data_IF_055429959408
#
_entry.id   IF_055429959408
#
_cell.length_a   1.000
_cell.length_b   1.000
_cell.length_c   1.000
_cell.angle_alpha   90.00
_cell.angle_beta   90.00
_cell.angle_gamma   90.00
#
_symmetry.space_group_name_H-M   'P 1'
#
loop_
_entity.id
_entity.type
_entity.pdbx_description
1 polymer ?
#
# COMPACT_ATOMS: atom_id res chain seq x y z
N UNK A 1 12.08 -11.64 18.74
CA UNK A 1 11.09 -11.24 18.50
C UNK A 1 11.04 -9.66 17.99
N UNK A 2 10.82 -10.02 16.89
CA UNK A 2 10.25 -7.93 16.46
C UNK A 2 9.29 -7.18 17.10
N UNK A 3 9.55 -6.85 17.46
CA UNK A 3 8.81 -5.63 18.48
C UNK A 3 8.02 -4.88 18.06
N UNK A 4 6.50 -5.18 17.86
CA UNK A 4 5.44 -4.44 17.64
C UNK A 4 5.09 -3.16 17.26
N UNK A 5 6.13 -2.27 18.29
CA UNK A 5 6.14 -1.02 18.27
C UNK A 5 6.99 -0.25 17.34
N UNK A 6 8.08 -1.08 17.05
CA UNK A 6 8.76 -0.57 15.64
C UNK A 6 8.05 -1.21 14.29
N UNK A 7 7.29 -1.93 14.37
CA UNK A 7 6.59 -2.16 12.81
C UNK A 7 5.05 -1.33 13.44
N UNK A 8 4.52 -0.96 14.04
CA UNK A 8 3.90 0.21 13.96
C UNK A 8 4.48 1.41 13.80
N UNK A 9 5.55 2.01 14.44
CA UNK A 9 6.43 3.17 13.72
C UNK A 9 6.56 3.26 12.49
N UNK A 10 6.75 2.28 11.98
CA UNK A 10 6.70 2.14 10.25
C UNK A 10 5.53 2.02 9.86
N UNK A 11 4.44 1.86 10.29
CA UNK A 11 3.29 1.42 9.54
C UNK A 11 2.08 2.88 9.50
N UNK A 12 3.01 3.87 10.29
CA UNK A 12 2.10 5.17 10.62
C UNK A 12 2.89 6.40 9.33
N UNK A 13 4.47 5.78 9.42
CA UNK A 13 5.37 6.52 8.92
C UNK A 13 4.70 6.08 7.28
N UNK A 14 4.49 4.85 6.73
CA UNK A 14 4.01 4.41 5.30
C UNK A 14 2.77 4.81 5.78
N UNK A 15 1.78 4.56 5.62
CA UNK A 15 0.44 5.07 5.79
C UNK A 15 0.68 6.81 5.29
N UNK A 16 1.25 7.91 6.41
CA UNK A 16 1.73 9.04 5.86
C UNK A 16 2.17 9.65 4.63
N UNK A 17 2.76 8.69 4.07
CA UNK A 17 3.41 8.69 2.86
C UNK A 17 2.47 8.52 1.86
N UNK A 18 1.56 7.47 1.72
CA UNK A 18 0.86 7.22 0.89
C UNK A 18 -0.55 7.94 1.17
N UNK A 19 -0.86 8.73 1.93
CA UNK A 19 -1.96 9.68 2.29
C UNK A 19 -1.75 11.00 1.64
N UNK A 20 -0.45 11.59 1.63
CA UNK A 20 0.32 12.56 0.74
C UNK A 20 0.16 12.27 -1.11
N UNK A 21 0.79 10.74 -1.04
CA UNK A 21 0.57 10.31 -2.69
C UNK A 21 -0.51 10.04 -3.44
N UNK A 22 -1.59 10.23 -2.59
CA UNK A 22 -3.03 9.63 -2.99
C UNK A 22 -3.57 11.49 -2.73
N UNK A 23 -3.53 11.84 -2.17
CA UNK A 23 -3.97 13.56 -1.97
C UNK A 23 -3.21 14.26 -3.75
N UNK A 24 -1.89 14.07 -4.00
CA UNK A 24 -1.47 14.74 -5.11
C UNK A 24 -2.11 13.83 -6.29
N UNK A 25 -2.04 12.31 -6.52
CA UNK A 25 -2.57 11.76 -7.52
C UNK A 25 -4.43 12.35 -7.74
N UNK A 26 -4.72 12.39 -6.83
CA UNK A 26 -6.18 12.61 -6.98
C UNK A 26 -6.44 14.34 -7.44
N UNK A 27 -5.46 14.86 -6.81
CA UNK A 27 -5.30 16.66 -6.74
C UNK A 27 -4.94 16.80 -8.59
N UNK A 28 -4.03 16.05 -8.86
CA UNK A 28 -3.47 16.07 -10.61
C UNK A 28 -4.36 15.78 -11.52
N UNK A 29 -5.57 15.27 -10.79
CA UNK A 29 -6.04 14.15 -12.35
C UNK A 29 -7.40 14.51 -12.19
N UNK A 30 -7.89 15.23 -11.02
CA UNK A 30 -9.24 16.19 -10.83
C UNK A 30 -9.59 17.52 -10.61
N UNK A 31 -8.14 18.10 -9.98
CA UNK A 31 -7.99 19.46 -10.09
C UNK A 31 -7.45 19.91 -8.90
N UNK A 32 -6.56 20.87 -8.54
CA UNK A 32 -6.48 21.48 -7.26
C UNK A 32 -7.17 21.40 -6.23
N UNK A 33 -7.36 21.07 -5.36
CA UNK A 33 -8.27 21.00 -3.71
C UNK A 33 -9.04 19.99 -4.07
N UNK A 34 -9.60 18.85 -5.00
CA UNK A 34 -10.46 18.00 -5.29
C UNK A 34 -10.22 17.15 -4.05
N UNK A 35 -8.52 16.30 -3.70
CA UNK A 35 -8.95 15.53 -2.64
C UNK A 35 -9.03 15.95 -1.53
N UNK A 36 -9.16 16.97 -1.08
CA UNK A 36 -9.56 18.45 0.64
C UNK A 36 -11.37 18.14 0.46
N UNK A 37 -11.59 18.62 -0.61
CA UNK A 37 -13.37 18.26 -0.41
C UNK A 37 -13.69 17.03 -0.75
N UNK A 38 -12.46 16.16 -0.41
CA UNK A 38 -13.50 14.26 -0.91
C UNK A 38 -12.77 13.96 -0.09
N UNK A 39 -12.33 13.58 1.05
CA UNK A 39 -11.79 13.01 1.77
C UNK A 39 -11.84 11.57 1.75
N UNK A 40 -13.06 10.97 1.50
CA UNK A 40 -13.15 9.54 1.51
C UNK A 40 -12.71 9.33 0.04
N UNK A 41 -12.53 9.49 -0.70
CA UNK A 41 -11.87 9.39 -2.41
C UNK A 41 -10.36 9.02 -1.83
N UNK A 42 -9.71 10.11 -0.89
CA UNK A 42 -8.27 9.60 -0.72
C UNK A 42 -7.93 8.23 0.26
N UNK A 43 -9.17 8.00 1.26
CA UNK A 43 -9.24 6.84 2.08
C UNK A 43 -9.58 5.75 1.13
N UNK A 44 -10.34 5.93 0.02
CA UNK A 44 -10.48 4.69 -1.07
C UNK A 44 -9.26 4.28 -1.73
N UNK A 45 -8.65 4.99 -2.21
CA UNK A 45 -7.52 5.28 -3.39
C UNK A 45 -6.24 4.80 -2.11
N UNK A 46 -6.35 5.30 -0.94
CA UNK A 46 -5.14 4.69 -0.25
C UNK A 46 -5.46 2.62 0.09
N UNK A 47 -6.97 2.55 0.40
CA UNK A 47 -7.19 0.93 0.71
C UNK A 47 -6.88 0.06 -0.79
N UNK A 48 -7.16 1.04 -1.83
CA UNK A 48 -6.78 0.39 -3.01
C UNK A 48 -5.22 -0.19 -3.13
N UNK A 49 -4.46 1.01 -3.22
CA UNK A 49 -2.77 1.19 -2.56
C UNK A 49 -2.72 -0.20 -2.42
N UNK A 50 -3.03 -0.25 -0.76
CA UNK A 50 -2.56 -1.27 0.13
C UNK A 50 -3.05 -2.76 -0.49
N UNK A 51 -3.96 -2.74 -0.67
CA UNK A 51 -4.61 -4.46 -1.92
C UNK A 51 -3.86 -4.40 -2.75
N UNK A 52 -3.42 -3.55 -3.57
CA UNK A 52 -2.61 -3.97 -4.55
C UNK A 52 -1.25 -4.37 -4.10
N UNK A 53 -0.69 -3.45 -3.56
CA UNK A 53 0.63 -4.11 -2.55
C UNK A 53 0.50 -5.32 -1.88
N UNK A 54 0.16 -5.70 -1.51
CA UNK A 54 -0.41 -6.73 -0.80
C UNK A 54 -1.01 -8.11 -1.75
N UNK A 55 -1.09 -7.91 -2.72
CA UNK A 55 -1.29 -9.21 -4.11
C UNK A 55 -0.32 -9.05 -4.75
N UNK A 56 0.73 -7.90 -4.84
CA UNK A 56 2.31 -7.52 -5.30
C UNK A 56 3.12 -8.85 -4.54
N UNK A 57 3.01 -8.76 -3.46
CA UNK A 57 3.61 -9.40 -2.16
C UNK A 57 3.39 -10.47 -2.09
N UNK A 58 2.03 -11.59 -2.04
CA UNK A 58 1.90 -12.64 -2.47
C UNK A 58 2.40 -13.40 -3.45
N UNK A 59 2.04 -12.49 -4.42
CA UNK A 59 2.53 -12.88 -6.12
C UNK A 59 4.24 -13.10 -5.97
N UNK A 60 4.80 -12.30 -5.27
CA UNK A 60 6.44 -12.64 -5.20
C UNK A 60 6.43 -13.72 -4.76
N UNK A 61 5.68 -14.04 -3.17
CA UNK A 61 6.33 -15.06 -2.57
C UNK A 61 5.77 -16.51 -2.96
N UNK A 62 4.33 -16.43 -4.41
CA UNK A 62 4.02 -17.98 -4.85
C UNK A 62 5.46 -18.05 -5.82
N UNK A 63 5.81 -17.15 -6.78
CA UNK A 63 6.87 -17.13 -7.97
C UNK A 63 8.03 -17.43 -6.66
N UNK A 64 8.61 -16.86 -5.58
CA UNK A 64 9.38 -17.68 -5.29
C UNK A 64 9.64 -18.98 -4.68
N UNK A 65 8.41 -19.43 -4.55
CA UNK A 65 7.91 -20.88 -4.54
C UNK A 65 8.24 -21.99 -5.34
N UNK A 66 7.52 -21.39 -5.91
CA UNK A 66 7.97 -21.89 -7.91
C UNK A 66 9.31 -22.27 -8.31
N UNK A 67 10.15 -21.70 -7.82
CA UNK A 67 11.14 -21.74 -8.06
C UNK A 67 11.94 -22.59 -7.02
N UNK A 68 11.13 -22.97 -6.49
CA UNK A 68 11.59 -23.58 -5.05
C UNK A 68 12.23 -25.29 -5.45
N UNK A 69 13.66 -26.00 -5.89
CA UNK A 69 13.53 -27.13 -6.15
C UNK A 69 12.87 -28.31 -5.39
N UNK A 70 12.45 -28.17 -4.28
CA UNK A 70 12.14 -29.24 -3.50
C UNK A 70 10.20 -29.46 -3.14
N UNK A 71 9.46 -28.25 -4.08
CA UNK A 71 8.15 -27.92 -3.91
C UNK A 71 7.21 -28.90 -5.16
N UNK A 72 8.01 -30.08 -5.38
CA UNK A 72 7.70 -31.11 -6.03
C UNK A 72 7.63 -32.38 -6.07
N UNK A 73 8.48 -32.70 -4.35
CA UNK A 73 8.38 -33.97 -4.27
C UNK A 73 7.82 -34.14 -3.02
#
# INVERSE_FOLDING_TARGET
MLDAGMIEKKSAGSASLWMREAVEEIDKQFGVGYASNNPELVAGFMQAAAIDQAGMYIRSLVETLDLWPGSLA
#
